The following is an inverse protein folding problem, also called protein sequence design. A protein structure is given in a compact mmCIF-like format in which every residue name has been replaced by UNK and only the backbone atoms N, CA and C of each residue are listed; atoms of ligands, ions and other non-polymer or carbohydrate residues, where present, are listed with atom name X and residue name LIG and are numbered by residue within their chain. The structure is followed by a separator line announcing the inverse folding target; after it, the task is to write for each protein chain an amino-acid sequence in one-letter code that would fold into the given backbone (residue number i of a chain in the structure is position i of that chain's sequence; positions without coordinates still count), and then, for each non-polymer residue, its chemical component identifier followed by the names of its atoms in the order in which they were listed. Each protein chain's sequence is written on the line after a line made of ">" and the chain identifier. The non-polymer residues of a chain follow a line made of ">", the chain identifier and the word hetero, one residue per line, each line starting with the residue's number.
data_IF_943083469621
#
_entry.id   IF_943083469621
#
_cell.length_a   1.000
_cell.length_b   1.000
_cell.length_c   1.000
_cell.angle_alpha   90.00
_cell.angle_beta   90.00
_cell.angle_gamma   90.00
#
_symmetry.space_group_name_H-M   'P 1'
#
loop_
_entity.id
_entity.type
_entity.pdbx_description
1 polymer ?
#
# COMPACT_ATOMS: atom_id res chain seq x y z
N UNK A 1 -17.32 15.26 -34.21
CA UNK A 1 -16.65 13.98 -34.09
C UNK A 1 -15.28 14.86 -32.87
N UNK A 2 -15.70 14.27 -31.79
CA UNK A 2 -14.56 14.59 -30.85
C UNK A 2 -13.90 13.50 -30.33
N UNK A 3 -12.65 13.17 -30.42
CA UNK A 3 -11.68 12.14 -30.53
C UNK A 3 -11.43 12.17 -28.34
N UNK A 4 -12.09 10.78 -27.96
CA UNK A 4 -11.39 10.65 -26.55
C UNK A 4 -10.16 10.31 -26.65
N UNK A 5 -9.27 10.79 -25.96
CA UNK A 5 -7.45 10.63 -26.08
C UNK A 5 -7.76 9.70 -24.95
N UNK A 6 -7.81 7.72 -24.95
CA UNK A 6 -7.98 7.41 -24.01
C UNK A 6 -6.23 6.90 -23.94
N UNK A 7 -6.11 7.49 -22.61
CA UNK A 7 -5.05 7.30 -22.17
C UNK A 7 -4.65 5.77 -21.51
N UNK A 8 -3.84 4.92 -22.92
CA UNK A 8 -3.24 3.74 -22.26
C UNK A 8 -2.54 3.38 -21.25
N UNK A 9 -3.12 3.30 -20.17
CA UNK A 9 -2.55 2.86 -18.68
C UNK A 9 -1.57 2.20 -18.88
N UNK A 10 0.07 2.47 -19.15
CA UNK A 10 0.75 1.71 -18.98
C UNK A 10 0.84 0.14 -18.58
N UNK A 11 0.51 -0.63 -19.10
CA UNK A 11 0.32 -2.03 -19.09
C UNK A 11 1.13 -2.80 -17.65
N UNK A 12 1.20 -2.95 -16.61
CA UNK A 12 2.11 -3.19 -15.55
C UNK A 12 3.29 -4.38 -15.90
N UNK A 13 4.52 -3.91 -16.02
CA UNK A 13 5.72 -4.57 -16.06
C UNK A 13 6.25 -5.49 -15.13
N UNK A 14 5.57 -5.48 -14.12
CA UNK A 14 5.62 -6.37 -12.48
C UNK A 14 5.01 -6.88 -11.99
N UNK A 15 4.95 -8.33 -11.37
CA UNK A 15 3.89 -8.98 -10.44
C UNK A 15 3.64 -8.73 -9.39
N UNK A 16 2.32 -8.09 -9.37
CA UNK A 16 2.00 -8.07 -7.94
C UNK A 16 1.22 -9.24 -7.11
N UNK A 17 1.69 -9.35 -5.41
CA UNK A 17 1.49 -10.85 -4.95
C UNK A 17 0.30 -9.69 -4.32
N UNK A 18 -1.34 -10.64 -4.31
CA UNK A 18 -2.27 -10.25 -3.92
C UNK A 18 -1.74 -11.16 -1.81
N UNK A 19 -1.57 -10.15 -1.23
CA UNK A 19 -1.36 -10.60 0.21
C UNK A 19 -2.25 -9.27 1.13
N UNK A 20 -2.83 -9.31 2.03
CA UNK A 20 -3.19 -8.53 2.78
C UNK A 20 -2.54 -8.59 4.04
N UNK A 21 -1.40 -7.43 4.19
CA UNK A 21 -0.90 -7.18 4.78
C UNK A 21 -1.21 -5.67 6.08
N UNK A 22 -1.37 -5.51 6.92
CA UNK A 22 -1.78 -4.42 7.62
C UNK A 22 -0.80 -3.56 7.40
N UNK A 23 -1.50 -2.39 7.10
CA UNK A 23 -0.77 -1.22 6.74
C UNK A 23 -1.36 0.02 7.68
N UNK A 24 -0.39 0.70 7.99
CA UNK A 24 -0.92 2.36 8.48
C UNK A 24 -1.04 3.01 7.67
N UNK A 25 -1.78 3.82 7.34
CA UNK A 25 -1.45 4.98 6.19
C UNK A 25 -2.09 6.80 6.93
N UNK A 26 -1.30 7.34 6.65
CA UNK A 26 -1.42 8.74 6.83
C UNK A 26 -1.62 9.93 6.04
N UNK A 27 -1.66 11.01 5.80
CA UNK A 27 -2.04 11.69 4.82
C UNK A 27 -3.40 12.82 4.95
N UNK A 28 -3.77 13.31 4.16
CA UNK A 28 -4.89 14.62 4.29
C UNK A 28 -5.19 14.06 3.05
N UNK A 29 -7.11 14.50 3.26
CA UNK A 29 -8.12 14.34 2.53
C UNK A 29 -8.29 15.38 1.70
N UNK A 30 -9.12 14.93 0.85
CA UNK A 30 -9.51 16.08 -0.59
C UNK A 30 -9.68 17.62 0.04
N UNK A 31 -10.38 17.61 1.43
CA UNK A 31 -10.59 18.67 2.18
C UNK A 31 -9.16 19.76 3.10
N UNK A 32 -8.57 18.69 2.79
CA UNK A 32 -6.94 19.24 3.84
C UNK A 32 -6.77 18.82 4.86
N UNK A 33 -7.49 17.97 5.57
CA UNK A 33 -7.89 17.12 6.80
C UNK A 33 -6.84 16.52 6.74
N UNK A 34 -5.91 16.21 8.03
CA UNK A 34 -4.62 15.01 8.06
C UNK A 34 -5.87 13.78 8.65
N UNK A 35 -5.32 12.73 8.32
CA UNK A 35 -5.96 11.35 8.82
C UNK A 35 -4.69 10.55 8.73
N UNK A 36 -5.43 9.59 9.66
CA UNK A 36 -4.66 8.25 9.98
C UNK A 36 -5.60 7.37 10.04
N UNK A 37 -5.07 6.25 9.24
CA UNK A 37 -6.11 4.78 8.94
C UNK A 37 -5.07 3.91 9.42
N UNK A 38 -5.34 3.05 9.97
CA UNK A 38 -5.22 1.30 9.94
C UNK A 38 -6.10 0.50 9.16
N UNK A 39 -5.28 0.04 7.99
CA UNK A 39 -5.98 -0.61 6.43
C UNK A 39 -5.18 -1.98 6.44
N UNK A 40 -5.48 -2.84 5.11
CA UNK A 40 -4.63 -3.70 4.99
C UNK A 40 -4.48 -3.37 3.21
N UNK A 41 -3.50 -4.56 3.15
CA UNK A 41 -3.74 -4.10 1.43
C UNK A 41 -4.15 -5.21 0.50
N UNK A 42 -4.34 -4.70 -0.24
CA UNK A 42 -5.41 -5.66 -1.39
C UNK A 42 -4.05 -6.44 -1.77
N UNK A 43 -3.04 -5.46 -2.64
CA UNK A 43 -2.19 -5.67 -3.43
C UNK A 43 -0.96 -5.29 -3.03
N UNK A 44 0.52 -5.96 -2.77
CA UNK A 44 1.49 -5.50 -2.84
C UNK A 44 2.80 -6.00 -3.85
N UNK A 45 3.36 -4.99 -4.47
CA UNK A 45 4.79 -4.70 -5.61
C UNK A 45 5.74 -4.33 -4.82
N UNK A 46 6.60 -4.25 -5.74
CA UNK A 46 7.96 -3.68 -5.30
C UNK A 46 7.70 -1.96 -5.46
N UNK A 47 7.14 -1.18 -5.91
CA UNK A 47 6.93 -0.20 -6.80
C UNK A 47 5.64 0.68 -5.87
N UNK A 48 4.98 -0.28 -5.02
CA UNK A 48 3.31 0.01 -5.10
C UNK A 48 2.65 -0.95 -3.97
N UNK A 49 1.44 -0.25 -3.65
CA UNK A 49 0.62 -1.25 -3.17
C UNK A 49 -1.26 -0.47 -3.72
N UNK A 50 -2.02 -1.31 -3.35
CA UNK A 50 -3.12 -1.06 -2.91
C UNK A 50 -3.79 -1.55 -1.60
N UNK A 51 -4.99 -0.61 -1.22
CA UNK A 51 -5.58 -1.09 -0.17
C UNK A 51 -6.96 -0.02 0.05
N UNK A 52 -8.04 -0.20 0.84
CA UNK A 52 -9.33 0.04 0.55
C UNK A 52 -9.80 1.55 1.88
N UNK A 53 -10.26 2.52 1.51
CA UNK A 53 -10.16 3.40 2.86
C UNK A 53 -11.74 4.41 2.49
N UNK A 54 -11.53 4.38 3.61
CA UNK A 54 -13.24 5.44 3.01
C UNK A 54 -12.90 7.35 3.02
N UNK A 55 -11.90 7.30 3.31
CA UNK A 55 -10.88 8.47 3.32
C UNK A 55 -11.20 9.42 1.71
N UNK A 56 -11.61 10.13 1.29
CA UNK A 56 -11.39 10.84 0.56
C UNK A 56 -10.44 11.49 -0.36
N UNK A 57 -9.73 10.52 -0.81
CA UNK A 57 -7.98 10.79 -0.83
C UNK A 57 -8.60 11.68 -2.57
N UNK A 58 -7.11 12.65 -3.22
CA UNK A 58 -6.97 12.93 -4.73
C UNK A 58 -6.27 11.85 -5.08
N UNK A 59 -6.29 12.40 -6.53
CA UNK A 59 -4.67 11.94 -7.42
C UNK A 59 -3.74 12.64 -6.73
N UNK A 60 -2.63 12.00 -7.08
CA UNK A 60 -1.10 12.75 -6.65
C UNK A 60 -0.95 13.08 -5.29
N UNK A 61 -1.61 12.99 -4.45
CA UNK A 61 -1.24 13.27 -2.96
C UNK A 61 -0.25 12.09 -2.63
N UNK A 62 0.33 12.58 -1.70
CA UNK A 62 1.40 12.09 -1.15
C UNK A 62 0.98 11.24 -0.24
N UNK A 63 0.97 10.10 0.03
CA UNK A 63 0.60 9.46 1.52
C UNK A 63 1.85 8.97 1.95
N UNK A 64 1.81 8.76 3.90
CA UNK A 64 2.97 7.58 4.58
C UNK A 64 2.73 6.80 4.40
N UNK A 65 3.27 5.39 4.69
CA UNK A 65 2.58 4.30 4.26
C UNK A 65 3.65 3.29 5.36
N UNK A 66 3.26 2.68 6.58
CA UNK A 66 4.20 1.65 6.90
C UNK A 66 3.23 0.72 7.37
N UNK A 67 4.41 -0.39 7.35
CA UNK A 67 3.97 -2.15 7.38
C UNK A 67 4.57 -2.38 8.46
N UNK A 68 3.88 -2.78 9.48
CA UNK A 68 4.13 -3.25 10.32
C UNK A 68 4.91 -4.85 10.31
N UNK A 69 6.21 -5.10 10.39
CA UNK A 69 6.31 -6.72 10.13
C UNK A 69 7.26 -7.28 11.72
N UNK A 70 7.08 -6.20 12.43
CA UNK A 70 7.39 -6.71 14.16
C UNK A 70 6.43 -7.96 14.51
N UNK A 71 5.12 -7.57 14.14
CA UNK A 71 3.69 -8.49 14.63
C UNK A 71 3.65 -9.61 13.48
N UNK A 72 4.28 -9.85 12.22
CA UNK A 72 4.16 -11.15 11.90
C UNK A 72 5.43 -11.78 12.22
N UNK A 73 6.85 -11.37 11.89
CA UNK A 73 8.02 -12.47 12.59
C UNK A 73 8.01 -13.08 13.54
N UNK A 74 6.73 -12.13 14.91
CA UNK A 74 6.90 -13.00 16.42
C UNK A 74 5.74 -14.25 15.89
N UNK A 75 5.70 -14.45 15.00
CA UNK A 75 4.77 -16.13 14.80
C UNK A 75 5.34 -17.27 14.29
N UNK A 76 6.67 -16.64 13.45
CA UNK A 76 7.26 -17.47 12.87
C UNK A 76 9.02 -17.92 13.57
N UNK A 77 9.48 -16.77 13.98
CA UNK A 77 10.93 -16.49 14.80
C UNK A 77 10.91 -16.32 16.03
N UNK A 78 11.24 -17.37 17.11
CA UNK A 78 11.11 -17.11 18.59
C UNK A 78 11.25 -15.55 19.20
N UNK A 79 10.60 -16.18 20.31
CA UNK A 79 11.16 -14.27 20.87
C UNK A 79 12.30 -13.92 20.94
N UNK A 80 13.42 -14.23 20.76
CA UNK A 80 14.56 -13.81 20.97
C UNK A 80 15.11 -12.23 19.94
N UNK A 81 14.24 -12.65 18.58
CA UNK A 81 14.05 -11.78 17.60
C UNK A 81 13.63 -10.48 17.31
N UNK A 82 12.63 -10.46 18.11
CA UNK A 82 11.71 -9.51 18.27
C UNK A 82 12.17 -7.78 19.39
N UNK A 83 13.20 -8.45 20.23
CA UNK A 83 13.45 -6.96 20.63
C UNK A 83 15.07 -5.89 19.80
N UNK A 84 15.52 -6.38 19.06
CA UNK A 84 16.58 -5.71 18.09
C UNK A 84 16.33 -5.29 17.14
N UNK A 85 14.68 -5.52 16.49
CA UNK A 85 14.54 -4.55 15.62
C UNK A 85 13.45 -4.15 16.09
N UNK A 86 13.51 -2.67 16.40
CA UNK A 86 12.68 -1.78 16.17
C UNK A 86 12.59 -1.09 14.66
N UNK A 87 13.45 -0.86 14.24
CA UNK A 87 13.77 -0.96 12.45
C UNK A 87 12.89 -2.31 11.99
N UNK A 88 12.35 -3.19 12.23
CA UNK A 88 11.35 -4.41 11.63
C UNK A 88 10.22 -3.52 10.66
N UNK A 89 10.01 -2.27 11.36
CA UNK A 89 8.54 -1.70 9.86
C UNK A 89 9.17 -1.12 8.95
N UNK A 90 8.44 -1.41 7.67
CA UNK A 90 8.65 -1.18 6.77
C UNK A 90 8.21 0.41 6.50
N UNK A 91 8.73 1.75 6.38
CA UNK A 91 8.28 2.67 5.91
C UNK A 91 8.46 3.24 4.90
N UNK A 92 7.37 3.96 4.18
CA UNK A 92 7.79 4.52 3.03
C UNK A 92 6.72 5.87 2.73
N UNK A 93 6.75 6.55 1.32
CA UNK A 93 6.15 7.67 0.87
C UNK A 93 5.39 7.50 -0.53
N UNK A 94 4.26 7.11 -0.56
CA UNK A 94 3.32 7.06 -1.53
C UNK A 94 2.37 7.62 -2.43
N UNK A 95 2.90 8.03 -3.67
CA UNK A 95 1.72 8.99 -4.33
C UNK A 95 0.46 8.01 -4.98
N UNK A 96 -0.34 8.75 -4.80
CA UNK A 96 -1.79 7.97 -5.02
C UNK A 96 -1.81 7.93 -6.46
N UNK A 97 -1.84 7.45 -7.14
CA UNK A 97 -1.99 6.90 -9.00
C UNK A 97 -3.57 6.41 -9.51
N UNK A 98 -4.34 5.88 -8.43
CA UNK A 98 -5.33 5.13 -9.03
C UNK A 98 -6.18 5.30 -7.95
N UNK A 99 -7.60 5.27 -8.01
CA UNK A 99 -8.58 5.60 -7.87
C UNK A 99 -10.00 4.76 -7.80
N UNK A 100 -10.33 3.85 -7.51
CA UNK A 100 -11.57 3.29 -8.18
C UNK A 100 -12.96 2.89 -6.48
N UNK A 101 -14.11 2.51 -7.12
CA UNK A 101 -14.69 2.07 -6.52
C UNK A 101 -14.44 0.65 -6.29
N UNK A 102 -15.01 1.03 -4.42
CA UNK A 102 -14.85 -0.75 -4.00
C UNK A 102 -16.06 -1.41 -4.05
N UNK A 103 -16.13 -2.46 -3.24
CA UNK A 103 -17.31 -3.77 -3.74
C UNK A 103 -18.34 -2.70 -1.98
N UNK A 104 -17.44 -2.02 -1.17
CA UNK A 104 -18.59 -1.88 -0.03
C UNK A 104 -18.73 -0.69 -0.11
N UNK A 105 -20.10 -0.34 0.09
CA UNK A 105 -20.71 1.25 -0.53
C UNK A 105 -19.70 2.37 0.80
N UNK A 106 -19.21 3.86 0.02
CA UNK A 106 -18.70 4.51 0.70
C UNK A 106 -17.16 3.93 0.99
N UNK A 107 -16.81 3.34 0.13
CA UNK A 107 -15.03 2.76 0.32
C UNK A 107 -14.69 3.26 -1.08
N UNK A 108 -13.06 3.12 -1.04
CA UNK A 108 -12.60 3.54 -2.33
C UNK A 108 -11.43 2.29 -2.29
N UNK A 109 -10.87 2.10 -3.35
CA UNK A 109 -10.03 1.49 -3.61
C UNK A 109 -8.27 2.21 -4.24
N UNK A 110 -7.71 2.52 -3.46
CA UNK A 110 -6.48 3.47 -3.92
C UNK A 110 -5.26 2.41 -3.86
N UNK A 111 -5.07 2.99 -5.00
CA UNK A 111 -3.39 2.29 -5.45
C UNK A 111 -2.67 3.51 -5.32
N UNK A 112 -1.14 2.95 -5.03
CA UNK A 112 -0.23 3.91 -4.91
C UNK A 112 1.19 3.53 -5.30
N UNK A 113 1.90 4.32 -5.66
CA UNK A 113 3.12 4.87 -6.25
C UNK A 113 4.24 4.52 -4.99
N UNK A 114 5.30 3.84 -4.86
CA UNK A 114 6.01 4.36 -3.80
C UNK A 114 7.26 5.18 -4.53
N UNK A 115 7.43 6.59 -3.82
CA UNK A 115 8.43 6.97 -3.84
C UNK A 115 9.65 7.47 -3.26
N UNK A 116 9.24 6.86 -1.64
CA UNK A 116 10.23 7.17 -0.52
C UNK A 116 11.32 4.85 -0.89
N UNK A 117 11.46 5.01 -0.05
CA UNK A 117 12.21 3.38 -0.03
C UNK A 117 11.42 2.52 -0.87
N UNK A 118 11.56 1.69 -0.96
CA UNK A 118 11.22 0.46 -1.88
C UNK A 118 11.75 -1.11 -1.41
N UNK A 119 10.55 -1.93 -1.55
CA UNK A 119 11.23 -3.38 -0.98
C UNK A 119 12.60 -3.87 -1.88
N UNK A 120 13.41 -4.39 -1.43
CA UNK A 120 14.78 -4.65 -1.97
C UNK A 120 14.58 -6.09 -2.78
N UNK A 121 13.39 -6.58 -1.81
CA UNK A 121 12.99 -8.02 -1.57
C UNK A 121 11.59 -8.23 -1.51
N UNK A 122 10.83 -8.81 -3.14
CA UNK A 122 9.68 -8.76 -2.76
C UNK A 122 9.02 -10.17 -1.98
N UNK A 123 7.79 -9.70 -0.73
CA UNK A 123 7.75 -10.77 -0.20
C UNK A 123 7.73 -12.38 -1.07
N UNK A 124 8.45 -13.71 -0.92
CA UNK A 124 8.41 -14.80 -1.61
C UNK A 124 7.67 -15.28 -0.82
N UNK A 125 6.41 -15.74 -1.00
CA UNK A 125 5.61 -16.36 -0.40
C UNK A 125 5.81 -17.34 -0.46
N UNK A 126 6.59 -18.36 1.01
CA UNK A 126 7.15 -19.77 1.03
C UNK A 126 6.15 -20.77 1.07
N UNK A 127 5.24 -20.21 0.75
CA UNK A 127 4.20 -21.46 0.11
C UNK A 127 3.92 -21.99 -0.59
N UNK A 128 5.42 -22.40 -1.42
CA UNK A 128 5.05 -23.03 -3.08
C UNK A 128 6.53 -23.96 -3.01
N UNK A 129 6.17 -25.65 -1.94
CA UNK A 129 7.46 -26.40 -2.31
C UNK A 129 6.22 -27.64 -2.16
#
# INVERSE_FOLDING_TARGET
>A
MVALSTTASRQRSERRIAVRLPLKVRGHDARGYAFEEDTASENLGRNGAAFVTRFDIAIGSDLEIRIPFSQYSRRRVGRLAAARNNDADFATRGRVVHIAESQSEGEKLIGVQFTGPRFHRVFRSESAA
#
